data_IF_379933310538
#
_entry.id   IF_379933310538
#
_cell.length_a   1.000
_cell.length_b   1.000
_cell.length_c   1.000
_cell.angle_alpha   90.00
_cell.angle_beta   90.00
_cell.angle_gamma   90.00
#
_symmetry.space_group_name_H-M   'P 1'
#
loop_
_entity.id
_entity.type
_entity.pdbx_description
1 polymer ?
#
# COMPACT_ATOMS: atom_id res chain seq x y z
N UNK A 1 11.27 22.35 8.80
CA UNK A 1 10.24 23.12 7.39
C UNK A 1 9.11 22.85 7.98
N UNK A 2 8.10 21.67 7.63
CA UNK A 2 6.96 21.68 7.56
C UNK A 2 6.32 22.26 8.71
N UNK A 3 6.80 21.28 9.87
CA UNK A 3 6.02 22.15 11.28
C UNK A 3 6.33 23.20 11.83
N UNK A 4 7.40 23.95 11.39
CA UNK A 4 7.72 25.35 11.65
C UNK A 4 7.00 26.32 10.72
N UNK A 5 6.28 25.74 9.71
CA UNK A 5 5.62 26.17 8.77
C UNK A 5 3.97 26.29 9.31
N UNK A 6 3.33 25.12 9.58
CA UNK A 6 2.47 24.68 10.33
C UNK A 6 2.46 25.77 11.55
N UNK A 7 3.24 25.68 12.95
CA UNK A 7 3.34 26.54 13.82
C UNK A 7 2.95 27.99 13.70
N UNK A 8 3.74 28.76 12.87
CA UNK A 8 3.66 30.34 12.50
C UNK A 8 2.59 30.55 11.68
N UNK A 9 2.01 29.90 11.04
CA UNK A 9 1.03 30.06 10.16
C UNK A 9 -0.28 29.51 10.62
N UNK A 10 -0.84 28.72 11.29
CA UNK A 10 -1.47 27.74 11.90
C UNK A 10 -2.11 29.01 12.99
N UNK A 11 -1.08 29.19 14.30
CA UNK A 11 -1.22 29.81 14.91
C UNK A 11 -2.18 31.14 14.82
N UNK A 12 -1.52 31.71 13.61
CA UNK A 12 -1.92 33.27 12.97
C UNK A 12 -3.00 33.54 12.29
N UNK A 13 -3.95 31.73 11.51
CA UNK A 13 -4.98 31.91 11.15
C UNK A 13 -5.58 30.95 12.89
N UNK A 14 -5.32 30.56 13.16
CA UNK A 14 -6.61 30.41 14.53
C UNK A 14 -6.95 31.87 15.40
N UNK A 15 -5.73 32.99 15.85
CA UNK A 15 -5.99 34.24 16.16
C UNK A 15 -6.72 35.04 15.22
N UNK A 16 -6.55 34.73 13.68
CA UNK A 16 -7.36 35.84 12.93
C UNK A 16 -8.85 35.04 12.96
N UNK A 17 -9.04 33.99 12.21
CA UNK A 17 -9.75 33.24 11.93
C UNK A 17 -11.12 32.21 12.59
N UNK A 18 -10.29 31.57 13.69
CA UNK A 18 -11.24 31.34 14.53
C UNK A 18 -12.82 30.56 14.41
N UNK A 19 -13.07 32.32 14.86
CA UNK A 19 -14.57 32.60 15.59
C UNK A 19 -15.16 32.76 14.06
N UNK A 20 -14.81 32.96 12.69
CA UNK A 20 -15.28 33.09 11.62
C UNK A 20 -14.89 32.56 10.19
N UNK A 21 -13.83 31.36 10.45
CA UNK A 21 -13.46 30.84 8.98
C UNK A 21 -14.20 30.27 8.45
N UNK A 22 -16.09 29.75 9.02
CA UNK A 22 -16.86 28.78 8.40
C UNK A 22 -17.86 29.83 7.44
N UNK A 23 -17.78 31.30 7.97
CA UNK A 23 -18.59 32.05 7.06
C UNK A 23 -18.19 32.86 6.12
N UNK A 24 -16.86 32.14 5.87
CA UNK A 24 -16.23 32.54 4.60
C UNK A 24 -17.11 32.25 2.82
N UNK A 25 -17.37 33.01 2.32
CA UNK A 25 -18.32 32.50 0.97
C UNK A 25 -17.64 32.15 0.19
N UNK A 26 -16.70 32.35 0.43
CA UNK A 26 -15.33 31.15 -0.99
C UNK A 26 -14.74 29.95 -0.59
N UNK A 27 -15.52 28.68 -1.10
CA UNK A 27 -15.32 27.65 -0.29
C UNK A 27 -13.76 26.92 -0.45
N UNK A 28 -13.73 27.47 -1.74
CA UNK A 28 -11.88 27.02 -1.69
C UNK A 28 -11.25 27.89 -0.43
N UNK A 29 -11.38 28.69 -0.15
CA UNK A 29 -10.75 29.30 0.97
C UNK A 29 -10.77 29.07 1.95
N UNK A 30 -12.40 28.99 2.87
CA UNK A 30 -12.52 28.17 3.73
C UNK A 30 -12.08 26.80 3.79
N UNK A 31 -11.87 26.14 2.94
CA UNK A 31 -11.03 24.75 2.52
C UNK A 31 -9.93 24.75 3.19
N UNK A 32 -9.03 25.73 2.62
CA UNK A 32 -7.57 26.14 2.31
C UNK A 32 -7.20 26.95 4.09
N UNK A 33 -8.49 27.66 4.74
CA UNK A 33 -8.03 27.71 6.12
C UNK A 33 -8.35 26.42 7.25
N UNK A 34 -9.48 26.16 6.65
CA UNK A 34 -9.79 24.99 7.24
C UNK A 34 -8.63 24.01 7.45
N UNK A 35 -7.97 23.69 6.50
CA UNK A 35 -6.49 22.64 6.79
C UNK A 35 -5.10 23.75 7.37
N UNK A 36 -4.95 25.17 7.17
CA UNK A 36 -4.11 25.74 7.47
C UNK A 36 -4.06 25.51 9.29
N UNK A 37 -5.30 25.76 9.98
CA UNK A 37 -6.08 25.65 11.21
C UNK A 37 -5.48 24.47 11.87
N UNK A 38 -5.10 23.28 11.32
CA UNK A 38 -4.67 22.30 11.70
C UNK A 38 -3.68 22.34 12.23
N UNK A 39 -2.50 21.89 13.38
CA UNK A 39 -1.28 22.12 13.53
C UNK A 39 -0.53 20.89 13.72
N UNK A 40 -1.71 19.86 14.06
CA UNK A 40 -1.15 18.52 14.31
C UNK A 40 -0.11 18.40 15.00
N UNK A 41 1.28 17.63 14.88
CA UNK A 41 2.13 17.83 15.88
C UNK A 41 3.12 18.86 15.96
N UNK A 42 2.46 19.93 15.45
CA UNK A 42 3.07 21.79 15.90
C UNK A 42 2.31 22.00 17.00
N UNK A 43 1.10 21.45 17.46
CA UNK A 43 0.88 22.14 18.92
C UNK A 43 1.45 21.12 20.18
N UNK A 44 2.53 20.78 19.89
CA UNK A 44 3.28 19.86 20.96
C UNK A 44 4.82 20.95 20.65
N UNK A 45 5.04 21.18 22.30
CA UNK A 45 6.13 22.48 22.66
C UNK A 45 7.40 21.75 21.98
N UNK A 46 8.20 21.83 21.81
CA UNK A 46 9.54 21.89 20.89
C UNK A 46 10.13 20.07 21.53
N UNK A 47 10.13 19.89 22.57
CA UNK A 47 11.00 19.32 23.25
C UNK A 47 9.99 17.95 22.90
N UNK A 48 8.79 17.76 22.93
CA UNK A 48 7.62 16.88 22.82
C UNK A 48 7.80 16.86 21.11
N UNK A 49 8.01 17.75 20.67
CA UNK A 49 7.75 18.12 19.11
C UNK A 49 9.36 16.76 18.45
N UNK A 50 9.95 17.52 19.30
CA UNK A 50 11.82 16.38 18.67
C UNK A 50 11.77 14.81 19.14
N UNK A 51 10.53 14.47 20.00
CA UNK A 51 10.72 13.48 20.48
C UNK A 51 10.32 12.83 19.66
N UNK A 52 8.64 13.13 19.43
CA UNK A 52 7.84 12.71 18.53
C UNK A 52 8.67 12.50 17.04
N UNK A 53 8.92 13.49 15.96
CA UNK A 53 10.05 12.98 14.92
C UNK A 53 10.84 12.04 15.20
N UNK A 54 11.54 12.30 16.71
CA UNK A 54 12.56 10.50 16.86
C UNK A 54 11.78 9.47 16.76
N UNK A 55 11.16 9.54 17.07
CA UNK A 55 10.25 8.39 17.32
C UNK A 55 9.39 7.83 15.66
N UNK A 56 8.83 8.68 15.40
CA UNK A 56 9.24 8.44 14.03
C UNK A 56 9.73 7.93 13.10
N UNK A 57 11.31 8.43 13.01
CA UNK A 57 12.39 8.32 12.35
C UNK A 57 12.83 6.94 12.71
N UNK A 58 12.84 6.29 14.44
CA UNK A 58 13.48 5.43 14.62
C UNK A 58 12.65 4.09 14.42
N UNK A 59 11.14 4.28 14.81
CA UNK A 59 10.14 3.31 13.97
C UNK A 59 10.40 2.85 12.71
N UNK A 60 10.26 4.11 11.59
CA UNK A 60 10.92 3.59 10.13
C UNK A 60 12.66 2.82 9.82
N UNK A 61 13.14 3.38 10.59
CA UNK A 61 14.56 2.96 11.02
C UNK A 61 14.68 1.06 10.93
N UNK A 62 14.05 1.03 12.43
CA UNK A 62 13.50 -0.31 12.66
C UNK A 62 13.04 -0.65 11.72
N UNK A 63 11.83 -0.89 11.13
CA UNK A 63 11.39 -1.53 10.04
C UNK A 63 11.70 -1.94 9.19
N UNK A 64 12.55 -0.80 8.62
CA UNK A 64 13.96 -1.00 7.20
C UNK A 64 14.77 -1.52 7.32
N UNK A 65 15.35 -1.68 8.68
CA UNK A 65 16.50 -2.17 8.11
C UNK A 65 16.98 -3.83 9.25
N UNK A 66 15.84 -3.83 10.13
CA UNK A 66 15.02 -5.25 10.32
C UNK A 66 15.71 -6.30 9.32
N UNK A 67 16.41 -7.32 10.19
CA UNK A 67 16.95 -8.51 9.58
C UNK A 67 16.83 -9.88 10.60
N UNK A 68 16.17 -11.09 9.52
CA UNK A 68 16.22 -12.42 10.27
C UNK A 68 17.12 -13.68 10.06
N UNK A 69 17.97 -13.44 10.94
CA UNK A 69 18.83 -14.68 11.05
C UNK A 69 18.35 -15.66 11.73
N UNK A 70 19.61 -16.95 11.41
CA UNK A 70 19.33 -18.40 11.40
C UNK A 70 19.82 -18.90 12.67
N UNK A 71 19.07 -19.37 13.89
CA UNK A 71 19.88 -19.94 14.98
C UNK A 71 21.06 -20.51 14.88
N UNK A 72 22.17 -20.03 15.32
CA UNK A 72 23.79 -20.66 14.69
C UNK A 72 23.93 -19.95 13.74
N UNK A 73 23.75 -19.63 12.94
CA UNK A 73 24.61 -18.99 11.82
C UNK A 73 24.55 -17.61 11.62
N UNK A 74 25.22 -17.30 12.55
CA UNK A 74 24.95 -15.12 12.64
C UNK A 74 25.54 -14.33 10.72
N UNK A 75 25.82 -15.51 10.30
CA UNK A 75 26.59 -14.95 9.02
C UNK A 75 25.74 -15.16 7.86
N UNK A 76 24.38 -15.43 7.81
CA UNK A 76 23.44 -14.93 6.93
C UNK A 76 22.01 -14.86 7.60
N UNK A 77 21.85 -13.29 7.41
CA UNK A 77 20.48 -12.42 7.70
C UNK A 77 19.81 -12.07 6.25
N UNK A 78 18.51 -12.09 6.67
CA UNK A 78 17.45 -12.01 5.45
C UNK A 78 16.87 -10.40 6.08
N UNK A 79 16.81 -10.09 4.59
CA UNK A 79 16.04 -8.73 4.86
C UNK A 79 14.51 -8.73 4.71
N UNK A 80 13.36 -8.23 4.68
CA UNK A 80 12.18 -8.18 4.46
C UNK A 80 12.01 -8.17 3.30
N UNK A 81 12.64 -7.45 2.28
CA UNK A 81 12.40 -7.25 0.41
C UNK A 81 13.97 -7.34 -0.07
N UNK A 82 14.57 -8.36 -1.06
CA UNK A 82 13.79 -9.38 -1.29
C UNK A 82 13.36 -10.61 -0.55
N UNK A 83 14.41 -10.85 0.67
CA UNK A 83 14.63 -12.16 1.21
C UNK A 83 13.44 -12.79 1.47
N UNK A 84 12.69 -12.56 2.53
CA UNK A 84 11.40 -12.96 3.29
C UNK A 84 10.39 -12.82 2.46
N UNK A 85 10.05 -11.50 1.25
CA UNK A 85 9.25 -11.55 0.82
C UNK A 85 9.14 -12.97 -0.16
N UNK A 86 10.27 -12.74 -0.71
CA UNK A 86 10.33 -14.51 -1.46
C UNK A 86 9.91 -15.38 -1.03
N UNK A 87 10.20 -15.91 0.06
CA UNK A 87 9.76 -17.01 1.17
C UNK A 87 8.71 -17.10 1.08
N UNK A 88 8.43 -16.07 1.22
CA UNK A 88 6.41 -15.81 1.31
C UNK A 88 5.87 -16.29 0.61
N UNK A 89 6.22 -15.88 -0.63
CA UNK A 89 5.93 -16.17 -2.19
C UNK A 89 5.94 -17.07 -2.71
N UNK A 90 7.23 -17.99 -2.82
CA UNK A 90 7.20 -19.39 -3.66
C UNK A 90 7.63 -20.34 -2.38
N UNK A 91 7.92 -20.12 -1.09
CA UNK A 91 8.06 -21.43 -0.22
C UNK A 91 6.46 -22.19 -0.13
N UNK A 92 6.63 -23.56 0.12
CA UNK A 92 5.84 -24.34 0.11
C UNK A 92 6.22 -25.16 1.60
N UNK A 93 7.17 -24.96 1.92
CA UNK A 93 7.53 -25.25 3.64
C UNK A 93 6.91 -24.89 4.53
N UNK A 94 5.87 -25.34 5.42
CA UNK A 94 5.31 -25.07 6.56
C UNK A 94 6.45 -24.22 7.44
N UNK A 95 7.10 -25.23 8.02
CA UNK A 95 8.65 -25.03 8.75
C UNK A 95 9.17 -23.63 8.40
N UNK A 96 9.86 -23.77 7.21
CA UNK A 96 10.22 -22.47 6.65
C UNK A 96 9.67 -21.11 6.55
N UNK A 97 8.26 -21.36 6.10
CA UNK A 97 6.83 -20.27 6.36
C UNK A 97 7.04 -19.33 7.76
N UNK A 98 7.34 -20.71 8.38
CA UNK A 98 6.69 -20.36 10.52
C UNK A 98 7.99 -19.05 10.29
N UNK A 99 9.08 -20.37 10.14
CA UNK A 99 10.77 -19.63 10.79
C UNK A 99 10.76 -18.02 10.25
N UNK A 100 9.87 -18.18 8.81
CA UNK A 100 10.34 -16.49 8.09
C UNK A 100 9.54 -15.81 8.64
N UNK A 101 8.29 -15.91 8.79
CA UNK A 101 6.64 -15.08 9.40
C UNK A 101 7.37 -14.82 10.64
N UNK A 102 7.35 -15.87 12.13
CA UNK A 102 7.63 -15.72 12.66
C UNK A 102 8.94 -14.96 13.59
N UNK A 103 10.32 -14.90 12.56
CA UNK A 103 11.54 -14.17 12.61
C UNK A 103 10.78 -12.84 12.23
N UNK A 104 10.05 -12.46 11.79
CA UNK A 104 9.99 -11.05 10.97
C UNK A 104 9.41 -10.34 12.05
N UNK A 105 8.44 -10.91 12.56
CA UNK A 105 7.36 -9.90 13.55
C UNK A 105 7.86 -10.05 14.57
N UNK A 106 8.52 -10.82 14.60
CA UNK A 106 9.95 -10.89 16.31
C UNK A 106 10.89 -9.64 16.46
N UNK A 107 11.26 -9.54 15.12
CA UNK A 107 12.46 -8.93 15.12
C UNK A 107 12.01 -7.17 15.10
N UNK A 108 10.87 -7.27 14.02
CA UNK A 108 10.21 -5.65 14.25
C UNK A 108 9.33 -5.08 15.56
N UNK A 109 8.33 -6.34 15.56
CA UNK A 109 6.97 -5.81 16.34
C UNK A 109 7.65 -5.66 17.86
N UNK A 110 8.69 -6.46 18.81
CA UNK A 110 8.96 -6.24 19.70
C UNK A 110 9.73 -5.32 20.04
N UNK A 111 10.43 -4.96 19.41
CA UNK A 111 11.23 -3.29 19.41
C UNK A 111 9.82 -1.98 19.24
N UNK A 112 9.14 -2.35 18.16
CA UNK A 112 8.48 -1.35 17.79
C UNK A 112 7.59 -1.05 19.09
N UNK A 113 6.97 -2.25 19.65
CA UNK A 113 5.70 -2.11 20.30
C UNK A 113 6.23 -0.71 21.86
N UNK A 114 7.25 -0.51 22.37
CA UNK A 114 7.61 0.40 22.71
C UNK A 114 7.17 2.23 22.58
N UNK A 115 7.65 2.07 21.31
CA UNK A 115 7.82 3.34 20.52
C UNK A 115 6.51 3.59 19.88
N UNK A 116 5.80 2.78 19.64
CA UNK A 116 4.37 3.01 19.44
C UNK A 116 2.90 3.29 20.27
N UNK A 117 3.80 2.73 21.62
CA UNK A 117 2.79 3.41 22.90
C UNK A 117 2.74 4.93 23.03
N UNK A 118 4.45 5.32 22.92
CA UNK A 118 4.98 6.40 22.84
C UNK A 118 4.58 7.83 21.99
N UNK A 119 4.74 7.03 20.67
CA UNK A 119 3.83 7.71 19.73
C UNK A 119 2.68 8.22 19.47
N UNK A 120 1.37 7.30 20.10
CA UNK A 120 -0.05 7.21 20.09
C UNK A 120 -0.07 8.30 21.23
N UNK A 121 0.63 8.23 22.14
CA UNK A 121 0.34 9.35 23.22
C UNK A 121 0.34 10.75 23.00
N UNK A 122 1.63 11.06 22.34
CA UNK A 122 2.23 12.19 21.62
C UNK A 122 1.14 12.69 20.24
N UNK A 123 0.39 11.50 19.74
CA UNK A 123 0.17 11.90 18.17
C UNK A 123 -1.44 12.44 19.09
N UNK A 124 -1.93 11.80 19.71
CA UNK A 124 -3.27 12.09 20.63
C UNK A 124 -3.20 13.33 21.63
N UNK A 125 -1.99 13.97 22.29
CA UNK A 125 -2.15 15.15 22.90
C UNK A 125 -1.69 16.02 21.50
N UNK A 126 -1.12 15.86 20.76
CA UNK A 126 -1.07 16.91 19.84
C UNK A 126 -2.50 17.27 18.73
N UNK A 127 -3.41 16.19 18.52
CA UNK A 127 -4.42 16.52 17.87
C UNK A 127 -5.63 17.42 18.25
N UNK A 128 -5.42 16.29 19.80
CA UNK A 128 -6.25 16.77 21.02
C UNK A 128 -6.56 18.38 20.93
N UNK A 129 -5.52 19.10 20.62
CA UNK A 129 -5.39 20.74 20.87
C UNK A 129 -5.58 21.21 19.28
N UNK A 130 -5.94 20.91 18.16
CA UNK A 130 -7.00 21.09 17.46
C UNK A 130 -8.48 20.62 17.52
N UNK A 131 -9.15 19.90 18.55
CA UNK A 131 -10.42 19.75 18.91
C UNK A 131 -10.94 18.37 18.51
N UNK A 132 -9.86 17.32 18.27
CA UNK A 132 -10.42 16.04 17.75
C UNK A 132 -9.84 15.40 19.27
N UNK A 133 -11.23 14.47 19.14
CA UNK A 133 -10.85 13.36 20.67
C UNK A 133 -9.24 12.73 20.56
N UNK A 134 -9.18 12.64 19.46
CA UNK A 134 -7.95 11.06 19.37
C UNK A 134 -7.41 11.01 17.73
N UNK A 135 -6.22 10.97 17.39
CA UNK A 135 -5.68 10.85 15.94
C UNK A 135 -7.34 9.95 15.36
N UNK A 136 -7.38 9.29 15.66
CA UNK A 136 -8.39 7.87 14.66
C UNK A 136 -9.50 8.98 14.20
N UNK A 137 -9.74 10.25 14.83
CA UNK A 137 -11.06 11.11 14.33
C UNK A 137 -10.44 11.99 13.71
N UNK A 138 -9.59 12.52 13.76
CA UNK A 138 -8.89 13.29 12.65
C UNK A 138 -8.68 12.73 11.42
N UNK A 139 -8.04 11.17 11.49
CA UNK A 139 -7.73 10.49 10.08
C UNK A 139 -9.59 10.56 9.51
N UNK A 140 -10.48 9.76 10.12
CA UNK A 140 -11.60 9.70 9.71
C UNK A 140 -12.38 11.32 9.12
N UNK A 141 -11.89 12.07 9.39
CA UNK A 141 -12.37 13.52 9.49
C UNK A 141 -12.43 14.05 7.73
N UNK A 142 -11.18 13.57 7.24
CA UNK A 142 -10.74 13.62 6.04
C UNK A 142 -11.98 13.43 4.68
N UNK A 143 -12.54 12.41 5.07
CA UNK A 143 -13.57 11.89 4.44
C UNK A 143 -14.82 12.61 4.57
N UNK A 144 -15.19 13.81 5.41
CA UNK A 144 -16.23 14.62 5.57
C UNK A 144 -17.32 13.72 5.72
N UNK A 145 -17.81 12.89 6.05
CA UNK A 145 -18.66 11.73 6.61
C UNK A 145 -19.01 11.52 7.46
N UNK A 146 -20.61 11.80 8.02
CA UNK A 146 -20.66 11.78 9.70
C UNK A 146 -20.82 10.20 9.92
N UNK A 147 -21.20 9.49 8.61
CA UNK A 147 -21.27 8.11 9.01
C UNK A 147 -20.15 7.33 7.74
N UNK A 148 -19.15 7.67 8.51
CA UNK A 148 -18.18 7.43 7.69
C UNK A 148 -17.79 5.19 8.10
N UNK A 149 -18.14 5.20 9.60
CA UNK A 149 -17.46 3.98 10.05
C UNK A 149 -18.80 3.07 9.74
N UNK A 150 -20.44 3.50 10.19
CA UNK A 150 -21.29 2.80 9.72
C UNK A 150 -21.27 2.54 8.06
N UNK A 151 -20.88 3.52 7.23
CA UNK A 151 -20.73 3.16 5.77
C UNK A 151 -19.57 1.82 5.53
N UNK A 152 -18.62 1.66 6.18
CA UNK A 152 -17.68 1.23 5.99
C UNK A 152 -18.39 -0.44 6.49
N UNK A 153 -18.60 -0.43 7.62
CA UNK A 153 -18.90 -1.76 8.05
C UNK A 153 -20.27 -1.99 7.55
N UNK A 154 -21.37 -1.52 6.74
CA UNK A 154 -22.14 -2.19 5.78
C UNK A 154 -21.85 -2.07 4.72
N UNK A 155 -20.15 -1.82 4.46
CA UNK A 155 -20.24 -2.27 2.92
C UNK A 155 -19.05 -3.17 3.15
N UNK A 156 -18.56 -4.06 4.37
CA UNK A 156 -17.62 -4.86 4.80
C UNK A 156 -18.49 -6.41 4.67
N UNK A 157 -19.99 -5.89 5.31
CA UNK A 157 -20.96 -7.25 5.05
C UNK A 157 -21.36 -7.63 4.18
N UNK A 158 -21.83 -6.40 3.08
CA UNK A 158 -21.77 -7.34 1.82
C UNK A 158 -20.96 -8.05 0.78
N UNK A 159 -19.61 -8.09 1.43
CA UNK A 159 -18.56 -8.52 1.12
C UNK A 159 -17.89 -9.77 1.81
N UNK A 160 -18.44 -10.11 3.01
CA UNK A 160 -18.51 -10.98 3.72
C UNK A 160 -18.47 -12.02 3.14
N UNK A 161 -19.74 -12.66 3.10
CA UNK A 161 -20.29 -13.78 1.97
C UNK A 161 -19.02 -13.86 0.90
N UNK A 162 -18.87 -13.49 0.07
CA UNK A 162 -17.93 -13.61 -0.92
C UNK A 162 -16.51 -13.79 -0.49
N UNK A 163 -15.93 -13.35 0.77
CA UNK A 163 -15.10 -13.65 1.42
C UNK A 163 -14.79 -14.95 2.23
N UNK A 164 -15.99 -15.13 3.00
CA UNK A 164 -15.94 -15.95 3.65
C UNK A 164 -16.10 -17.74 2.52
N UNK A 165 -16.83 -17.34 1.66
CA UNK A 165 -16.54 -18.53 0.26
C UNK A 165 -15.09 -19.19 0.10
N UNK A 166 -14.69 -17.29 -0.13
CA UNK A 166 -13.32 -17.78 -0.90
C UNK A 166 -12.37 -18.47 -0.16
N UNK A 167 -12.63 -17.91 1.48
CA UNK A 167 -11.52 -18.45 2.65
C UNK A 167 -12.27 -19.82 2.89
N UNK A 168 -13.03 -20.89 2.95
CA UNK A 168 -13.68 -21.60 2.71
C UNK A 168 -12.89 -22.55 1.86
N UNK A 169 -13.06 -22.08 0.39
CA UNK A 169 -12.27 -22.59 -0.63
C UNK A 169 -10.64 -23.03 -0.59
N UNK A 170 -9.89 -21.64 -0.39
CA UNK A 170 -8.31 -21.82 -0.18
C UNK A 170 -8.25 -22.62 0.88
N UNK A 171 -8.89 -22.25 1.73
CA UNK A 171 -8.49 -23.53 3.47
C UNK A 171 -8.55 -24.68 2.96
N UNK A 172 -9.64 -25.16 2.56
CA UNK A 172 -9.59 -26.56 1.73
C UNK A 172 -8.71 -27.23 0.48
N UNK A 173 -8.01 -25.86 0.15
CA UNK A 173 -7.29 -25.70 -0.62
C UNK A 173 -5.57 -26.60 0.21
N UNK A 174 -5.38 -25.66 1.51
CA UNK A 174 -4.30 -25.60 2.28
C UNK A 174 -3.97 -26.92 2.58
N UNK A 175 -5.45 -27.43 2.74
CA UNK A 175 -5.70 -28.66 3.47
C UNK A 175 -5.07 -29.84 3.06
N UNK A 176 -5.09 -29.67 1.50
CA UNK A 176 -4.69 -30.40 0.41
C UNK A 176 -3.55 -30.74 0.89
N UNK A 177 -2.80 -29.45 0.65
CA UNK A 177 -1.75 -29.46 0.64
C UNK A 177 -0.50 -29.62 1.74
N UNK A 178 -1.22 -29.34 2.62
CA UNK A 178 -0.53 -29.25 4.38
C UNK A 178 -0.86 -30.16 5.40
N UNK A 179 -2.02 -30.66 4.78
CA UNK A 179 -3.21 -32.07 5.82
C UNK A 179 -3.62 -31.47 7.15
N UNK A 180 -4.27 -32.25 7.76
CA UNK A 180 -4.93 -32.16 8.83
C UNK A 180 -4.00 -31.98 10.28
N UNK A 181 -2.75 -32.03 10.00
CA UNK A 181 -2.28 -31.53 10.93
C UNK A 181 -1.90 -30.17 11.52
N UNK A 182 -2.11 -29.08 9.83
CA UNK A 182 -1.56 -28.19 10.22
C UNK A 182 -3.25 -26.90 9.67
N UNK A 183 -3.78 -27.97 9.12
CA UNK A 183 -5.24 -26.93 8.81
C UNK A 183 -6.52 -28.14 9.28
N UNK A 184 -7.09 -26.69 10.15
CA UNK A 184 -8.43 -27.45 10.58
C UNK A 184 -9.36 -26.93 9.43
N UNK A 185 -10.15 -28.08 8.99
CA UNK A 185 -11.46 -27.44 7.92
C UNK A 185 -12.30 -26.41 8.73
N UNK A 186 -12.72 -26.22 9.83
CA UNK A 186 -13.35 -25.68 10.57
C UNK A 186 -12.71 -24.61 11.27
N UNK A 187 -11.44 -24.22 11.20
CA UNK A 187 -10.84 -22.92 11.64
C UNK A 187 -10.52 -22.18 10.88
N UNK A 188 -9.60 -20.69 11.76
CA UNK A 188 -8.96 -20.05 10.96
C UNK A 188 -7.48 -20.52 10.18
N UNK A 189 -7.32 -20.02 8.59
CA UNK A 189 -5.77 -19.95 8.38
C UNK A 189 -5.07 -19.71 9.08
N UNK A 190 -3.81 -20.49 8.79
CA UNK A 190 -2.38 -20.07 9.55
C UNK A 190 -2.11 -18.91 8.88
N UNK A 191 -1.44 -17.49 9.36
CA UNK A 191 -1.32 -16.53 8.76
C UNK A 191 -0.62 -16.52 7.77
N UNK A 192 0.80 -17.41 7.54
CA UNK A 192 1.95 -17.49 7.19
C UNK A 192 1.98 -18.59 6.10
N UNK A 193 0.69 -18.81 6.01
CA UNK A 193 0.76 -20.17 4.54
C UNK A 193 -0.21 -19.44 3.29
N UNK A 194 -0.58 -18.14 3.38
CA UNK A 194 -1.07 -17.53 2.32
C UNK A 194 -0.28 -16.50 1.01
N UNK A 195 0.88 -16.56 1.14
CA UNK A 195 1.73 -16.26 0.51
C UNK A 195 2.33 -14.72 0.31
N UNK A 196 1.91 -14.13 1.49
CA UNK A 196 2.40 -12.71 1.79
C UNK A 196 3.02 -12.47 3.20
N UNK A 197 3.65 -11.95 3.97
CA UNK A 197 4.01 -11.53 5.07
C UNK A 197 3.23 -11.23 5.78
N UNK A 198 1.86 -10.59 5.59
CA UNK A 198 0.49 -10.28 6.62
C UNK A 198 -0.49 -10.54 6.34
N UNK A 199 -0.25 -11.73 4.92
CA UNK A 199 -1.65 -12.42 4.65
C UNK A 199 -2.97 -11.38 3.60
N UNK A 200 -2.68 -10.32 3.48
CA UNK A 200 -2.85 -9.09 2.60
C UNK A 200 -3.62 -9.58 1.43
N UNK A 201 -2.19 -10.12 0.41
CA UNK A 201 -3.08 -10.73 -1.05
C UNK A 201 -2.62 -11.85 -0.77
N UNK A 202 -3.26 -13.10 -1.38
CA UNK A 202 -3.49 -14.81 -1.82
C UNK A 202 -2.30 -14.84 -2.98
N UNK A 203 -2.55 -14.08 -4.35
CA UNK A 203 -2.20 -14.14 -5.21
C UNK A 203 -0.84 -15.35 -5.38
N UNK A 204 -0.04 -15.11 -4.59
CA UNK A 204 1.19 -16.15 -4.82
C UNK A 204 0.80 -17.57 -4.46
N UNK A 205 -0.56 -17.85 -3.82
CA UNK A 205 -0.57 -18.90 -4.00
C UNK A 205 -1.97 -19.45 -4.51
N UNK A 206 -1.53 -18.76 -5.76
CA UNK A 206 -2.75 -19.27 -7.22
C UNK A 206 -2.21 -20.62 -7.31
N UNK A 207 -1.34 -21.14 -7.44
CA UNK A 207 -0.88 -22.43 -8.11
C UNK A 207 -1.42 -23.89 -7.27
N UNK A 208 -1.81 -23.53 -5.98
CA UNK A 208 -2.33 -24.26 -4.79
C UNK A 208 -4.02 -24.05 -4.95
N UNK A 209 -4.59 -23.05 -5.63
CA UNK A 209 -6.00 -22.98 -5.59
C UNK A 209 -6.73 -23.36 -6.81
N UNK A 210 -6.29 -22.89 -7.79
CA UNK A 210 -6.50 -22.84 -9.60
C UNK A 210 -7.48 -24.10 -9.71
N UNK A 211 -8.61 -23.59 -9.77
CA UNK A 211 -9.98 -24.53 -9.97
C UNK A 211 -9.69 -25.38 -11.00
N UNK A 212 -8.59 -25.25 -12.48
CA UNK A 212 -8.80 -26.16 -13.42
C UNK A 212 -7.68 -26.09 -13.86
N UNK A 213 -6.30 -26.86 -13.69
CA UNK A 213 -5.12 -27.03 -13.65
C UNK A 213 -4.84 -26.85 -15.45
N UNK A 214 -5.48 -27.48 -16.08
CA UNK A 214 -4.79 -27.98 -17.76
C UNK A 214 -5.10 -26.72 -18.60
N UNK A 215 -5.57 -25.74 -17.89
CA UNK A 215 -5.16 -24.42 -18.98
C UNK A 215 -4.24 -23.74 -18.95
N UNK A 216 -4.09 -22.57 -19.53
CA UNK A 216 -2.71 -21.73 -19.47
C UNK A 216 -2.91 -20.45 -18.39
N UNK A 217 -1.67 -20.32 -17.05
CA UNK A 217 -1.75 -19.66 -16.22
C UNK A 217 -1.61 -18.89 -16.88
N UNK A 218 -2.29 -17.23 -16.14
CA UNK A 218 -2.07 -15.77 -16.69
C UNK A 218 -1.58 -14.62 -16.07
N UNK A 219 -0.73 -15.68 -14.88
CA UNK A 219 0.95 -14.80 -14.49
C UNK A 219 1.76 -14.95 -15.59
N UNK A 220 1.98 -13.68 -16.16
CA UNK A 220 3.28 -12.86 -17.18
C UNK A 220 4.41 -12.99 -16.98
N UNK A 221 4.62 -13.39 -15.19
CA UNK A 221 6.17 -13.40 -14.73
C UNK A 221 7.21 -13.77 -15.92
N UNK A 222 7.04 -15.01 -16.08
CA UNK A 222 8.02 -16.11 -16.92
C UNK A 222 7.84 -15.33 -18.30
N UNK A 223 6.99 -14.98 -18.94
CA UNK A 223 6.88 -13.87 -20.31
C UNK A 223 7.87 -13.05 -19.97
N UNK A 224 7.72 -12.00 -19.08
CA UNK A 224 8.21 -11.10 -18.96
C UNK A 224 9.99 -10.84 -18.86
N UNK A 225 10.60 -12.29 -17.61
CA UNK A 225 11.78 -12.62 -17.86
C UNK A 225 12.67 -12.50 -18.95
N UNK A 226 11.71 -13.55 -19.68
CA UNK A 226 12.13 -14.31 -21.05
C UNK A 226 12.50 -13.40 -22.16
N UNK A 227 11.77 -12.77 -21.88
CA UNK A 227 11.85 -10.99 -23.29
C UNK A 227 12.70 -10.12 -22.27
N UNK A 228 13.56 -10.46 -21.34
CA UNK A 228 14.45 -9.36 -21.02
C UNK A 228 13.87 -8.17 -20.41
N UNK A 229 12.62 -8.35 -19.82
CA UNK A 229 11.68 -7.04 -19.35
C UNK A 229 12.88 -6.09 -17.87
N UNK A 230 12.99 -5.30 -17.43
CA UNK A 230 13.68 -4.77 -16.44
C UNK A 230 12.62 -3.03 -15.73
N UNK A 231 13.14 -2.94 -14.64
CA UNK A 231 11.88 -1.69 -14.13
C UNK A 231 11.82 -0.59 -15.12
N UNK A 232 13.05 -0.25 -15.75
CA UNK A 232 12.63 1.46 -16.67
C UNK A 232 11.79 0.88 -18.05
N UNK A 233 11.55 -0.60 -18.48
CA UNK A 233 10.88 -0.63 -19.15
C UNK A 233 9.23 -1.22 -18.53
N UNK A 234 9.28 -1.19 -17.35
CA UNK A 234 7.46 -1.72 -16.58
C UNK A 234 7.33 -0.19 -16.57
N UNK A 235 7.70 0.72 -16.10
CA UNK A 235 7.76 2.00 -15.68
C UNK A 235 7.03 2.52 -17.19
N UNK A 236 8.01 1.97 -18.55
CA UNK A 236 7.41 2.93 -19.29
C UNK A 236 6.19 2.58 -20.20
N UNK A 237 6.20 1.32 -20.32
CA UNK A 237 5.08 0.45 -20.35
C UNK A 237 3.63 1.02 -19.92
N UNK A 238 4.04 0.93 -17.87
CA UNK A 238 2.72 2.27 -17.59
C UNK A 238 2.71 3.67 -18.18
N UNK A 239 3.78 4.57 -18.30
CA UNK A 239 3.55 5.82 -19.41
C UNK A 239 2.84 5.93 -20.21
N UNK A 240 3.19 4.63 -21.21
CA UNK A 240 2.08 4.41 -22.51
C UNK A 240 0.93 4.25 -22.09
N UNK A 241 0.52 3.52 -21.16
CA UNK A 241 -0.99 3.34 -21.09
C UNK A 241 -0.99 4.84 -20.61
N UNK A 242 -0.85 5.34 -19.76
CA UNK A 242 -1.61 6.68 -19.00
C UNK A 242 -1.95 8.04 -20.21
N UNK A 243 -0.36 7.91 -20.93
CA UNK A 243 -0.72 8.71 -22.39
C UNK A 243 -1.66 8.10 -23.44
N UNK A 244 -1.95 7.19 -23.88
CA UNK A 244 -3.08 6.11 -24.68
C UNK A 244 -4.13 6.70 -23.48
N UNK A 245 -4.21 7.18 -23.14
CA UNK A 245 -5.74 7.61 -22.60
C UNK A 245 -5.77 9.58 -22.70
N UNK A 246 -4.55 9.96 -23.12
CA UNK A 246 -4.21 11.23 -23.12
C UNK A 246 -3.98 11.93 -22.10
N UNK A 247 -3.64 11.08 -21.23
CA UNK A 247 -2.64 12.01 -19.86
C UNK A 247 -1.50 12.56 -20.01
N UNK A 248 -0.72 13.16 -19.24
CA UNK A 248 0.37 13.64 -19.34
C UNK A 248 1.25 12.46 -19.29
N UNK A 249 2.33 12.57 -19.95
CA UNK A 249 3.60 11.71 -19.80
C UNK A 249 4.29 11.84 -18.34
N UNK A 250 5.37 11.04 -18.36
CA UNK A 250 6.41 11.89 -17.12
C UNK A 250 7.14 12.43 -16.96
N UNK A 251 7.12 13.59 -16.49
CA UNK A 251 8.44 14.40 -16.72
C UNK A 251 10.08 14.24 -16.67
N UNK A 252 10.99 14.91 -17.62
CA UNK A 252 11.77 14.43 -17.23
C UNK A 252 12.62 13.52 -16.29
N UNK A 253 12.76 15.25 -15.28
CA UNK A 253 13.10 14.84 -13.85
C UNK A 253 12.74 13.43 -13.00
N UNK A 254 11.39 13.33 -13.44
CA UNK A 254 10.61 11.60 -12.47
C UNK A 254 11.76 10.67 -12.81
N UNK A 255 12.36 10.47 -14.53
CA UNK A 255 13.02 9.88 -15.06
C UNK A 255 14.57 9.70 -14.78
N UNK A 256 14.93 11.02 -14.09
CA UNK A 256 16.28 11.52 -13.77
C UNK A 256 16.89 11.15 -12.63
N UNK A 257 15.63 11.73 -11.00
CA UNK A 257 15.63 11.26 -10.18
C UNK A 257 14.88 10.21 -9.16
N UNK A 258 14.44 9.44 -10.58
CA UNK A 258 13.44 8.34 -9.24
C UNK A 258 14.16 7.28 -8.82
N UNK A 259 14.15 6.60 -7.16
CA UNK A 259 14.09 5.25 -7.47
C UNK A 259 13.59 3.96 -7.55
N UNK A 260 14.04 3.65 -8.99
CA UNK A 260 12.77 2.43 -9.65
C UNK A 260 13.74 1.42 -9.30
N UNK A 261 14.87 0.93 -9.02
CA UNK A 261 15.59 -0.14 -8.43
C UNK A 261 16.12 0.07 -7.40
N UNK A 262 16.50 -1.41 -6.59
CA UNK A 262 17.39 -1.08 -5.12
C UNK A 262 19.02 -0.90 -5.39
N UNK A 263 19.41 0.26 -5.10
CA UNK A 263 20.37 0.38 -5.12
C UNK A 263 21.41 -1.19 -5.13
N UNK A 264 22.33 -1.28 -6.05
CA UNK A 264 23.46 -2.48 -5.88
C UNK A 264 24.95 -2.04 -5.17
N UNK A 265 25.33 -1.01 -4.23
CA UNK A 265 26.21 0.02 -3.38
C UNK A 265 26.06 -0.62 -2.39
N UNK A 266 25.21 -1.58 -1.56
CA UNK A 266 24.90 -1.86 0.00
C UNK A 266 23.93 -0.61 0.57
N UNK A 267 24.03 0.48 -0.30
CA UNK A 267 22.96 1.20 1.08
C UNK A 267 21.47 0.57 1.22
N UNK A 268 21.21 1.26 2.73
CA UNK A 268 19.75 0.40 2.84
C UNK A 268 19.30 1.57 2.73
N UNK A 269 17.16 1.33 1.95
CA UNK A 269 16.90 1.83 1.06
C UNK A 269 15.16 1.86 2.12
N UNK A 270 14.35 2.08 1.84
CA UNK A 270 13.14 1.76 2.29
C UNK A 270 12.64 1.13 0.96
N UNK A 271 12.33 0.15 1.21
CA UNK A 271 11.72 -0.15 -0.57
C UNK A 271 10.60 -0.34 -0.62
N UNK A 272 9.51 -0.16 0.70
CA UNK A 272 8.25 -0.05 0.49
C UNK A 272 7.63 1.24 -0.73
N UNK A 273 7.09 0.72 -1.84
CA UNK A 273 6.83 1.53 -2.94
C UNK A 273 5.70 2.93 -1.90
N UNK A 274 6.13 3.96 -3.28
CA UNK A 274 5.71 5.38 -2.63
C UNK A 274 5.77 6.25 -3.86
N UNK A 275 5.16 7.30 -4.10
CA UNK A 275 4.86 8.52 -4.78
C UNK A 275 5.11 9.81 -4.08
N UNK A 276 6.20 10.27 -4.58
CA UNK A 276 6.54 11.79 -3.75
C UNK A 276 6.29 12.87 -4.85
N UNK A 277 5.21 14.02 -4.16
CA UNK A 277 5.16 15.25 -4.58
C UNK A 277 6.29 15.66 -4.09
N UNK A 278 7.69 16.91 -4.60
CA UNK A 278 8.18 17.99 -3.95
C UNK A 278 7.71 19.24 -3.59
N UNK A 279 6.47 19.40 -3.73
CA UNK A 279 5.51 20.51 -3.80
C UNK A 279 6.10 21.81 -4.81
N UNK A 280 6.74 21.90 -5.82
CA UNK A 280 7.45 22.80 -6.35
C UNK A 280 6.75 22.35 -7.90
N UNK A 281 5.87 21.88 -7.82
CA UNK A 281 5.28 21.54 -9.22
C UNK A 281 5.66 20.86 -10.45
N UNK A 282 7.20 20.34 -10.34
CA UNK A 282 8.28 20.48 -11.15
C UNK A 282 8.57 18.42 -11.37
N UNK A 283 8.91 18.40 -9.47
CA UNK A 283 10.14 17.30 -9.08
C UNK A 283 9.05 16.60 -8.80
N UNK A 284 8.82 15.28 -9.47
CA UNK A 284 7.49 13.66 -8.83
C UNK A 284 8.60 12.71 -9.11
N UNK A 285 8.67 12.35 -8.08
CA UNK A 285 9.26 10.80 -7.69
C UNK A 285 8.49 9.52 -7.72
N UNK A 286 9.11 8.43 -8.34
CA UNK A 286 8.70 7.28 -7.45
C UNK A 286 10.36 6.58 -7.03
N UNK A 287 9.61 6.10 -5.42
CA UNK A 287 10.85 5.19 -4.68
C UNK A 287 10.42 4.10 -4.44
N UNK A 288 10.63 2.73 -5.77
CA UNK A 288 10.00 1.28 -5.51
C UNK A 288 11.15 0.62 -5.60
N UNK A 289 11.63 -0.49 -4.85
CA UNK A 289 12.54 -1.96 -5.51
C UNK A 289 11.89 -2.90 -5.85
N UNK A 290 11.70 -2.23 -7.60
CA UNK A 290 10.79 -2.57 -8.46
C UNK A 290 11.66 -4.21 -8.86
N UNK A 291 11.07 -5.49 -8.98
CA UNK A 291 11.15 -6.50 -9.18
C UNK A 291 10.35 -7.07 -10.67
N UNK A 292 10.79 -7.70 -11.51
CA UNK A 292 10.46 -8.35 -12.71
C UNK A 292 9.50 -8.79 -12.49
N UNK A 293 8.56 -9.02 -12.08
CA UNK A 293 6.91 -9.37 -11.91
C UNK A 293 5.75 -9.13 -12.04
N UNK A 294 4.75 -9.54 -12.03
CA UNK A 294 3.23 -9.26 -12.67
C UNK A 294 2.97 -8.37 -11.75
N UNK A 295 2.78 -8.68 -10.40
CA UNK A 295 2.51 -8.34 -9.12
C UNK A 295 3.05 -6.43 -8.98
N UNK A 296 4.69 -6.31 -9.21
CA UNK A 296 5.09 -5.56 -9.49
C UNK A 296 4.76 -4.62 -10.65
N UNK A 297 4.23 -5.39 -11.96
CA UNK A 297 3.73 -4.27 -12.75
C UNK A 297 2.46 -3.63 -12.82
N UNK A 298 1.73 -4.50 -12.00
CA UNK A 298 0.37 -3.65 -11.11
C UNK A 298 0.68 -2.65 -10.12
N UNK A 299 2.11 -2.70 -9.08
CA UNK A 299 2.36 -1.45 -8.19
C UNK A 299 2.97 -0.44 -9.33
N UNK A 300 3.91 -0.45 -10.26
CA UNK A 300 4.03 0.11 -11.15
C UNK A 300 2.82 1.41 -11.41
N UNK A 301 1.96 0.52 -12.00
CA UNK A 301 1.01 1.29 -13.01
C UNK A 301 0.05 1.89 -11.33
N UNK A 302 -0.18 1.43 -10.29
CA UNK A 302 -0.76 1.82 -9.09
C UNK A 302 -0.26 3.42 -8.73
N UNK A 303 1.60 3.46 -8.51
CA UNK A 303 2.41 4.46 -8.11
C UNK A 303 2.28 5.22 -9.11
N UNK A 304 2.65 5.18 -10.84
CA UNK A 304 2.23 5.93 -11.36
C UNK A 304 0.77 6.64 -11.90
N UNK A 305 -0.44 6.21 -11.10
CA UNK A 305 -1.54 6.70 -10.94
C UNK A 305 -1.28 7.94 -10.10
N UNK A 306 -0.67 7.92 -8.83
CA UNK A 306 -0.89 8.27 -7.97
C UNK A 306 0.16 9.74 -8.55
N UNK A 307 1.47 9.47 -9.11
CA UNK A 307 2.47 10.77 -10.07
C UNK A 307 1.71 11.44 -10.80
N UNK A 308 0.68 10.56 -11.74
CA UNK A 308 -0.52 11.29 -12.09
C UNK A 308 -1.50 12.25 -11.89
N UNK A 309 -1.79 11.73 -10.27
CA UNK A 309 -2.61 12.87 -9.73
C UNK A 309 -2.07 14.16 -9.77
N UNK A 310 -0.45 13.81 -8.96
CA UNK A 310 0.10 14.93 -8.83
C UNK A 310 0.39 16.01 -9.97
N UNK A 311 0.37 15.63 -10.79
CA UNK A 311 0.71 16.57 -12.34
C UNK A 311 -0.76 16.56 -12.57
N UNK A 312 -1.83 16.75 -12.55
CA UNK A 312 -3.04 16.88 -12.50
C UNK A 312 -3.33 18.22 -11.84
N UNK A 313 -3.21 18.25 -10.12
CA UNK A 313 -3.66 18.85 -9.65
C UNK A 313 -2.59 20.12 -9.31
N UNK A 314 -1.06 20.12 -9.79
CA UNK A 314 -0.06 20.99 -9.48
C UNK A 314 -0.40 22.56 -9.37
N UNK A 315 -0.73 22.71 -10.43
CA UNK A 315 -1.62 24.14 -10.23
C UNK A 315 -1.98 24.90 -9.33
N UNK A 316 -3.25 24.22 -8.36
CA UNK A 316 -4.23 24.24 -7.24
C UNK A 316 -3.04 24.64 -5.92
N UNK A 317 -3.79 25.95 -5.17
CA UNK A 317 -3.14 25.49 -4.17
C UNK A 317 -2.39 24.43 -3.33
N UNK A 318 -1.35 24.47 -2.40
CA UNK A 318 -0.87 23.74 -2.08
C UNK A 318 -1.65 22.83 -0.80
N UNK A 319 -2.31 23.50 -0.18
CA UNK A 319 -3.61 22.80 0.73
C UNK A 319 -4.54 22.29 0.48
N UNK A 320 -4.70 22.45 -1.55
CA UNK A 320 -5.69 21.48 -2.20
C UNK A 320 -5.18 20.63 -3.21
N UNK A 321 -3.63 20.58 -2.62
CA UNK A 321 -2.76 19.18 -3.61
C UNK A 321 -3.07 17.77 -2.67
N UNK A 322 -4.10 17.80 -2.89
CA UNK A 322 -4.59 16.21 -2.34
C UNK A 322 -6.18 15.84 -2.98
N UNK A 323 -6.14 14.49 -3.41
CA UNK A 323 -7.14 13.69 -3.91
C UNK A 323 -8.71 14.29 -2.52
N UNK A 324 -9.40 14.03 -3.93
CA UNK A 324 -10.65 14.14 -2.49
C UNK A 324 -11.34 13.93 -1.58
N UNK A 325 -10.85 13.00 -1.60
CA UNK A 325 -10.04 12.03 -0.01
C UNK A 325 -9.18 10.95 -0.55
N UNK A 326 -8.30 10.70 0.92
CA UNK A 326 -7.35 10.00 0.42
C UNK A 326 -7.94 8.39 -0.31
N UNK A 327 -8.88 7.73 -0.19
CA UNK A 327 -9.25 6.77 -1.05
C UNK A 327 -9.41 6.89 -2.54
N UNK A 328 -9.50 7.72 -3.19
CA UNK A 328 -9.41 8.63 -4.38
C UNK A 328 -7.71 8.48 -4.92
N UNK A 329 -6.69 8.99 -4.56
CA UNK A 329 -5.62 8.39 -4.62
C UNK A 329 -5.05 7.17 -4.87
N UNK A 330 -5.64 6.48 -3.88
CA UNK A 330 -5.34 4.81 -3.86
C UNK A 330 -6.09 4.50 -4.76
N UNK A 331 -7.17 4.96 -5.54
CA UNK A 331 -8.03 4.15 -6.32
C UNK A 331 -7.85 4.55 -7.66
N UNK A 332 -6.92 5.60 -8.65
CA UNK A 332 -6.52 5.74 -9.95
C UNK A 332 -5.57 4.28 -10.29
N UNK A 333 -4.56 4.68 -9.36
CA UNK A 333 -3.65 3.97 -9.85
C UNK A 333 -4.41 2.67 -9.82
N UNK A 334 -4.79 1.66 -9.08
CA UNK A 334 -5.28 0.98 -8.63
C UNK A 334 -6.59 0.18 -10.39
N UNK A 335 -7.59 1.27 -10.36
CA UNK A 335 -8.09 1.50 -11.59
C UNK A 335 -7.38 1.18 -12.90
N UNK A 336 -6.15 1.93 -12.94
CA UNK A 336 -5.68 1.60 -14.12
C UNK A 336 -5.12 0.02 -14.60
N UNK A 337 -4.36 -0.33 -13.13
CA UNK A 337 -3.88 -1.75 -13.10
C UNK A 337 -4.96 -2.61 -13.26
N UNK A 338 -6.33 -2.59 -13.39
CA UNK A 338 -7.22 -3.22 -13.62
C UNK A 338 -7.47 -3.79 -14.89
N UNK A 339 -6.99 -2.27 -15.90
CA UNK A 339 -7.04 -2.63 -17.22
C UNK A 339 -6.11 -3.42 -17.82
N UNK A 340 -4.97 -2.89 -16.95
CA UNK A 340 -3.07 -3.70 -17.80
C UNK A 340 -3.45 -5.06 -17.06
N UNK A 341 -4.41 -5.87 -16.33
CA UNK A 341 -4.34 -7.25 -15.88
C UNK A 341 -5.07 -7.51 -16.74
N UNK A 342 -6.24 -7.33 -17.77
CA UNK A 342 -6.64 -8.18 -18.38
C UNK A 342 -5.83 -8.95 -19.57
N UNK A 343 -6.31 -10.40 -20.07
CA UNK A 343 -6.12 -10.97 -20.92
C UNK A 343 -5.67 -10.25 -22.28
N UNK A 344 -6.70 -9.30 -22.53
CA UNK A 344 -6.84 -8.58 -23.92
C UNK A 344 -5.77 -7.41 -23.92
N UNK A 345 -5.29 -6.78 -22.79
CA UNK A 345 -3.90 -6.02 -22.50
C UNK A 345 -2.92 -6.56 -22.39
N UNK A 346 -2.77 -7.90 -21.92
CA UNK A 346 -1.62 -8.09 -21.61
C UNK A 346 -0.83 -8.77 -22.95
N UNK A 347 -2.24 -9.76 -24.11
CA UNK A 347 -1.56 -9.71 -25.17
C UNK A 347 -1.26 -8.36 -26.32
N UNK A 348 -2.25 -7.34 -26.06
CA UNK A 348 -1.88 -6.27 -26.63
C UNK A 348 -0.58 -5.95 -26.52
N UNK A 349 0.16 -5.95 -25.14
CA UNK A 349 1.78 -5.57 -24.86
C UNK A 349 2.58 -6.94 -25.39
N UNK A 350 2.24 -7.87 -25.73
CA UNK A 350 2.56 -9.28 -26.21
C UNK A 350 3.52 -10.05 -24.97
N UNK A 351 2.63 -9.86 -23.85
CA UNK A 351 3.16 -10.08 -22.59
C UNK A 351 2.11 -12.00 -22.79
N UNK A 352 1.08 -12.12 -23.56
CA UNK A 352 0.41 -13.50 -23.63
C UNK A 352 0.25 -13.82 -25.07
N UNK A 353 0.14 -14.83 -25.25
CA UNK A 353 0.07 -15.24 -26.96
C UNK A 353 -0.65 -15.37 -27.65
N UNK A 354 -2.16 -15.85 -26.82
CA UNK A 354 -3.47 -16.06 -26.77
C UNK A 354 -4.35 -15.80 -26.00
N UNK A 355 -5.49 -15.09 -26.79
CA UNK A 355 -6.28 -14.93 -25.56
C UNK A 355 -7.67 -15.71 -25.75
N UNK A 356 -8.15 -16.80 -24.60
CA UNK A 356 -9.32 -17.59 -24.79
C UNK A 356 -10.47 -16.77 -24.22
N UNK A 357 -11.95 -16.97 -24.56
CA UNK A 357 -12.93 -16.07 -23.95
C UNK A 357 -14.13 -16.96 -23.97
N UNK A 358 -13.22 -17.78 -23.74
CA UNK A 358 -14.45 -19.51 -22.46
C UNK A 358 -15.21 -19.16 -21.32
N UNK A 359 -15.81 -19.66 -20.70
CA UNK A 359 -16.48 -19.31 -19.55
C UNK A 359 -15.60 -19.61 -18.84
N UNK A 360 -14.32 -21.03 -18.71
CA UNK A 360 -13.89 -21.45 -17.98
C UNK A 360 -12.50 -20.26 -17.71
N UNK A 361 -12.03 -19.78 -18.86
CA UNK A 361 -10.88 -18.74 -18.46
C UNK A 361 -11.68 -17.46 -17.85
N UNK A 362 -12.88 -17.06 -17.76
CA UNK A 362 -13.30 -15.60 -17.26
C UNK A 362 -13.64 -16.04 -15.56
N UNK A 363 -13.94 -17.28 -15.13
CA UNK A 363 -13.75 -18.01 -13.99
C UNK A 363 -12.51 -17.89 -13.37
N UNK A 364 -11.59 -18.21 -14.32
CA UNK A 364 -10.14 -18.75 -14.01
C UNK A 364 -9.37 -17.05 -13.89
N UNK A 365 -9.64 -16.21 -14.59
CA UNK A 365 -8.45 -14.84 -14.89
C UNK A 365 -8.87 -13.89 -14.59
N UNK A 366 -9.84 -13.44 -14.41
CA UNK A 366 -10.29 -11.85 -14.09
C UNK A 366 -10.85 -12.56 -11.97
N UNK A 367 -11.66 -13.09 -12.33
CA UNK A 367 -12.74 -12.99 -11.25
C UNK A 367 -12.21 -13.49 -9.63
N UNK A 368 -11.04 -14.79 -10.35
CA UNK A 368 -10.33 -15.48 -9.22
C UNK A 368 -8.98 -14.97 -8.50
N UNK A 369 -8.25 -14.19 -9.67
CA UNK A 369 -7.22 -13.35 -9.12
C UNK A 369 -7.63 -12.03 -8.76
N UNK A 370 -8.50 -11.86 -9.07
CA UNK A 370 -8.63 -10.50 -8.52
C UNK A 370 -9.80 -10.68 -7.00
N UNK A 371 -10.22 -11.85 -6.97
CA UNK A 371 -10.70 -12.23 -5.14
C UNK A 371 -9.57 -12.34 -4.58
N UNK A 372 -8.24 -12.73 -5.01
CA UNK A 372 -7.72 -13.58 -4.24
C UNK A 372 -6.89 -11.81 -3.32
N UNK A 373 -6.72 -10.59 -4.17
CA UNK A 373 -6.02 -9.43 -4.06
C UNK A 373 -6.90 -8.49 -3.40
N UNK A 374 -8.28 -8.01 -3.97
CA UNK A 374 -8.91 -6.85 -3.26
C UNK A 374 -10.16 -7.30 -2.15
N UNK A 375 -10.52 -8.50 -2.05
CA UNK A 375 -11.67 -8.92 -0.92
C UNK A 375 -10.91 -9.92 0.04
N UNK A 376 -9.62 -10.15 0.12
CA UNK A 376 -8.83 -10.60 0.89
C UNK A 376 -7.95 -9.50 1.94
N UNK A 377 -8.18 -7.88 1.22
CA UNK A 377 -7.27 -6.79 2.01
C UNK A 377 -8.61 -6.18 2.71
N UNK A 378 -10.09 -6.59 2.53
CA UNK A 378 -11.09 -5.70 3.21
C UNK A 378 -11.20 -6.08 4.50
N UNK A 379 -11.05 -7.83 5.21
CA UNK A 379 -10.74 -8.26 6.53
C UNK A 379 -9.72 -7.56 7.10
N UNK A 380 -8.83 -7.52 6.68
CA UNK A 380 -7.42 -7.27 7.06
C UNK A 380 -7.57 -5.53 7.58
N UNK A 381 -8.01 -5.01 6.58
CA UNK A 381 -8.13 -3.58 6.83
C UNK A 381 -9.67 -2.82 8.35
N UNK A 382 -10.27 -3.71 8.25
CA UNK A 382 -11.19 -3.95 9.43
C UNK A 382 -10.75 -4.64 10.85
N UNK A 383 -9.81 -5.26 10.58
CA UNK A 383 -9.00 -5.58 11.62
C UNK A 383 -8.33 -4.25 12.35
N UNK A 384 -7.27 -3.49 11.63
CA UNK A 384 -6.48 -2.07 11.97
C UNK A 384 -7.13 -1.14 12.71
N UNK A 385 -8.67 -1.12 12.71
CA UNK A 385 -9.37 -0.05 13.40
C UNK A 385 -10.83 -0.44 14.11
N UNK A 386 -10.16 -1.28 15.50
CA UNK A 386 -11.15 -2.57 16.25
C UNK A 386 -12.21 -0.61 16.88
N UNK A 387 -13.17 -0.62 16.68
CA UNK A 387 -14.13 0.61 17.42
C UNK A 387 -13.83 1.01 19.08
#
# INVERSE_FOLDING_TARGET
MSQDFDEAWGHKAKELYDNIWQNFTDPELRRVISSIRILGPANLGVAKRQQYNSLLSNMSRIYSTAKVCFPNKTATCWSLDPDLTHILASSRSYAMLLFAWEGWHDAVGIPLKPLYQQVTALSNEAYKQDGFSDTGVYWRSWYESATFVEDLERLYHQLEPLYLNLHAYVRRALHRRYGDKFINLRGPIPAHLLGNMWAQSWENIYDMVVPFPDKPNLDVTNAMVQKGWNATHMFRVAEEFFTSLGLLPMPPEFWAESMLEKPDDGREVVCHASAWDFYNRRDFRIKQCTRVTMDQLSTVHHEMGHVQYYLQYKDQPVSLRQGANPGFHEAIGDVLALSVSTPAHLHKIGLLDQVTNDMEPSIRGSALQLSETKPTLMPELNFMYPT
#
